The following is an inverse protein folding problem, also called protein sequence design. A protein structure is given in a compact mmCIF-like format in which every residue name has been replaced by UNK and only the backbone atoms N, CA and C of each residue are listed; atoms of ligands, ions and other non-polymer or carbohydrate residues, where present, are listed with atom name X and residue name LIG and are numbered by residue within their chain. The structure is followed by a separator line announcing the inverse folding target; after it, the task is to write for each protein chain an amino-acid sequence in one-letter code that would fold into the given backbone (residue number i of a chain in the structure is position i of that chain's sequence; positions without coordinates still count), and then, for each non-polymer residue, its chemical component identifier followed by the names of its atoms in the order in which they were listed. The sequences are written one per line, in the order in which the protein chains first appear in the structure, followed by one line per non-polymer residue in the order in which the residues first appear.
data_IF_063245983296
#
_entry.id   IF_063245983296
#
_cell.length_a   1.000
_cell.length_b   1.000
_cell.length_c   1.000
_cell.angle_alpha   90.00
_cell.angle_beta   90.00
_cell.angle_gamma   90.00
#
_symmetry.space_group_name_H-M   'P 1'
#
loop_
_entity.id
_entity.type
_entity.pdbx_description
1 polymer ?
#
# COMPACT_ATOMS: atom_id res chain seq x y z
N UNK A 1 16.09 5.14 82.86
CA UNK A 1 14.70 5.18 82.65
C UNK A 1 14.70 5.70 81.04
N UNK A 2 14.92 4.97 80.16
CA UNK A 2 14.51 5.17 78.46
C UNK A 2 13.48 5.73 78.05
N UNK A 3 13.04 7.15 77.55
CA UNK A 3 12.20 7.32 76.50
C UNK A 3 12.07 6.70 75.33
N UNK A 4 11.02 5.98 75.44
CA UNK A 4 10.48 5.25 73.75
C UNK A 4 9.52 6.14 73.09
N UNK A 5 10.16 7.22 72.29
CA UNK A 5 10.08 8.35 71.14
C UNK A 5 8.89 7.00 70.32
N UNK A 6 7.59 7.18 70.39
CA UNK A 6 6.28 6.57 69.29
C UNK A 6 6.77 7.16 68.30
N UNK A 7 6.61 6.46 66.69
CA UNK A 7 7.10 7.26 65.30
C UNK A 7 5.87 7.85 64.93
N UNK A 8 6.40 9.32 64.92
CA UNK A 8 5.68 10.66 64.21
C UNK A 8 4.77 9.81 63.15
N UNK A 9 3.01 9.82 63.48
CA UNK A 9 2.08 9.21 62.46
C UNK A 9 1.94 10.22 61.27
N UNK A 10 2.38 11.42 61.38
CA UNK A 10 2.52 11.86 60.30
C UNK A 10 3.59 11.83 59.03
N UNK A 11 4.51 11.41 59.49
CA UNK A 11 5.52 10.77 58.35
C UNK A 11 5.53 9.75 57.67
N UNK A 12 4.51 8.67 58.55
CA UNK A 12 3.75 7.50 58.11
C UNK A 12 3.29 8.04 56.54
N UNK A 13 1.60 9.13 56.72
CA UNK A 13 0.63 9.25 55.91
C UNK A 13 1.97 9.67 54.53
N UNK A 14 2.50 10.50 54.82
CA UNK A 14 3.68 11.25 53.83
C UNK A 14 4.58 10.40 52.82
N UNK A 15 4.79 8.80 53.63
CA UNK A 15 5.52 7.58 53.03
C UNK A 15 4.42 7.01 52.43
N UNK A 16 3.01 6.59 52.42
CA UNK A 16 2.22 6.21 51.81
C UNK A 16 1.67 7.11 50.80
N UNK A 17 1.18 8.66 50.79
CA UNK A 17 1.33 8.78 49.78
C UNK A 17 2.32 9.35 48.92
N UNK A 18 3.30 9.43 49.03
CA UNK A 18 4.52 9.54 48.15
C UNK A 18 4.51 8.07 47.27
N UNK A 19 4.18 7.06 47.95
CA UNK A 19 4.34 5.45 47.57
C UNK A 19 3.28 5.19 46.23
N UNK A 20 2.15 5.93 46.65
CA UNK A 20 0.87 5.86 45.40
C UNK A 20 0.97 6.60 44.65
N UNK A 21 1.61 7.99 44.42
CA UNK A 21 2.09 9.02 43.63
C UNK A 21 3.33 8.56 42.73
N UNK A 22 4.41 7.40 43.24
CA UNK A 22 5.13 6.85 42.58
C UNK A 22 4.61 5.64 41.90
N UNK A 23 3.79 4.75 42.43
CA UNK A 23 2.87 4.00 41.56
C UNK A 23 2.09 4.64 40.59
N UNK A 24 1.65 5.87 40.87
CA UNK A 24 0.57 6.44 39.61
C UNK A 24 1.31 6.74 38.65
N UNK A 25 2.91 7.25 38.63
CA UNK A 25 3.75 7.74 37.69
C UNK A 25 4.68 6.72 37.28
N UNK A 26 4.59 5.40 37.36
CA UNK A 26 5.18 4.75 36.69
C UNK A 26 4.29 4.91 34.90
N UNK A 27 5.08 5.76 33.96
CA UNK A 27 4.34 5.33 32.39
C UNK A 27 4.62 3.48 32.03
N UNK A 28 3.49 2.51 32.57
CA UNK A 28 3.51 1.59 31.28
C UNK A 28 3.83 1.83 30.01
N UNK A 29 5.18 2.32 30.19
CA UNK A 29 5.83 2.01 28.86
C UNK A 29 5.65 0.61 28.29
N UNK A 30 4.19 0.49 27.54
CA UNK A 30 4.22 -0.50 26.42
C UNK A 30 5.11 -0.48 25.69
N UNK A 31 6.42 -1.10 25.51
CA UNK A 31 7.22 -1.13 24.59
C UNK A 31 6.50 -2.14 23.41
N UNK A 32 6.23 -0.88 22.27
CA UNK A 32 5.18 -1.22 21.24
C UNK A 32 6.01 -1.83 20.50
N UNK A 33 7.37 -2.42 20.15
CA UNK A 33 7.80 -3.09 19.50
C UNK A 33 7.88 -4.60 19.74
N UNK A 34 7.87 -4.57 21.48
CA UNK A 34 7.60 -6.14 21.80
C UNK A 34 6.34 -5.98 21.63
N UNK A 35 5.24 -5.80 22.25
CA UNK A 35 3.91 -5.57 21.73
C UNK A 35 3.42 -6.40 20.64
N UNK A 36 3.88 -5.72 19.54
CA UNK A 36 3.86 -5.86 18.33
C UNK A 36 4.44 -7.46 18.03
N UNK A 37 5.61 -7.57 18.41
CA UNK A 37 6.32 -8.50 17.78
C UNK A 37 5.33 -10.05 19.10
N UNK A 38 4.89 -9.73 19.83
CA UNK A 38 4.15 -10.52 21.01
C UNK A 38 2.35 -10.86 19.93
N UNK A 39 2.03 -10.01 19.41
CA UNK A 39 0.59 -9.98 18.79
C UNK A 39 0.59 -10.55 17.42
N UNK A 40 2.27 -10.73 17.02
CA UNK A 40 2.37 -11.12 15.17
C UNK A 40 2.60 -12.66 15.81
N UNK A 41 2.35 -13.06 16.51
CA UNK A 41 2.91 -15.03 16.75
C UNK A 41 1.03 -15.14 17.44
N UNK A 42 0.42 -14.52 17.60
CA UNK A 42 -0.72 -14.67 17.23
C UNK A 42 -1.83 -14.56 16.33
N UNK A 43 -2.48 -15.98 16.13
CA UNK A 43 -3.65 -16.39 14.81
C UNK A 43 -4.76 -15.23 15.29
N UNK A 44 -5.40 -14.62 13.57
CA UNK A 44 -6.76 -14.02 13.87
C UNK A 44 -7.65 -14.54 14.54
N UNK A 45 -7.81 -15.30 14.84
CA UNK A 45 -8.94 -16.07 15.98
C UNK A 45 -8.60 -15.62 17.16
N UNK A 46 -7.29 -15.88 17.81
CA UNK A 46 -6.61 -15.46 19.03
C UNK A 46 -7.05 -13.97 19.21
N UNK A 47 -6.20 -13.42 18.05
CA UNK A 47 -6.58 -11.81 18.68
C UNK A 47 -7.52 -10.94 18.28
N UNK A 48 -8.76 -11.79 17.93
CA UNK A 48 -10.34 -11.25 18.07
C UNK A 48 -10.70 -11.82 19.35
N UNK A 49 -10.69 -12.56 19.85
CA UNK A 49 -11.12 -12.95 21.62
C UNK A 49 -10.08 -12.01 22.43
N UNK A 50 -8.81 -11.76 21.96
CA UNK A 50 -7.63 -10.70 22.57
C UNK A 50 -8.74 -9.56 22.83
N UNK A 51 -9.02 -8.94 21.47
CA UNK A 51 -9.96 -8.00 21.71
C UNK A 51 -10.93 -7.69 22.08
N UNK A 52 -11.90 -9.23 21.85
CA UNK A 52 -13.27 -8.91 22.59
C UNK A 52 -13.18 -8.97 24.06
N UNK A 53 -11.97 -9.77 24.72
CA UNK A 53 -11.76 -9.63 26.07
C UNK A 53 -10.73 -8.18 26.83
N UNK A 54 -10.71 -7.19 25.49
CA UNK A 54 -10.36 -5.88 26.41
C UNK A 54 -11.85 -4.81 26.17
N UNK A 55 -12.62 -5.45 25.24
CA UNK A 55 -13.72 -4.42 25.13
C UNK A 55 -14.39 -4.98 26.12
N UNK A 56 -14.71 -5.84 26.41
CA UNK A 56 -15.40 -6.40 27.86
C UNK A 56 -14.79 -6.30 29.28
N UNK A 57 -13.28 -4.98 29.19
CA UNK A 57 -12.92 -5.01 30.64
C UNK A 57 -12.90 -3.25 29.98
N UNK A 58 -12.89 -2.64 29.09
CA UNK A 58 -13.01 -1.14 28.77
C UNK A 58 -14.24 -1.18 27.71
N UNK A 59 -15.29 -1.02 27.44
CA UNK A 59 -16.19 -0.82 26.94
C UNK A 59 -16.41 0.37 25.57
N UNK A 60 -15.51 1.31 26.36
CA UNK A 60 -15.16 2.92 25.42
C UNK A 60 -14.00 1.97 24.66
N UNK A 61 -13.58 1.20 24.21
CA UNK A 61 -12.79 0.99 23.41
C UNK A 61 -13.41 0.16 22.15
N UNK A 62 -14.47 -0.27 22.54
CA UNK A 62 -15.63 -0.22 21.26
C UNK A 62 -15.60 0.85 19.96
N UNK A 63 -15.90 2.10 20.57
CA UNK A 63 -15.89 3.31 19.61
C UNK A 63 -14.57 3.14 18.73
N UNK A 64 -13.06 2.82 19.41
CA UNK A 64 -12.04 2.92 18.24
C UNK A 64 -12.09 1.59 17.03
N UNK A 65 -12.73 0.36 17.43
CA UNK A 65 -13.45 -0.34 16.58
C UNK A 65 -14.03 0.56 15.45
N UNK A 66 -15.54 1.27 15.41
CA UNK A 66 -16.44 2.08 15.05
C UNK A 66 -15.58 3.21 14.42
N UNK A 67 -14.98 3.65 14.76
CA UNK A 67 -13.67 5.00 14.18
C UNK A 67 -13.44 4.39 13.24
N UNK A 68 -14.15 5.54 11.85
CA UNK A 68 -13.45 5.29 10.79
C UNK A 68 -11.49 5.71 10.56
N UNK A 69 -10.83 4.59 10.43
CA UNK A 69 -9.71 4.58 10.30
C UNK A 69 -9.11 5.59 9.53
N UNK A 70 -8.08 6.65 9.82
CA UNK A 70 -7.54 7.96 8.92
C UNK A 70 -7.79 7.42 8.04
N UNK A 71 -6.84 5.99 7.74
CA UNK A 71 -6.40 5.09 6.72
C UNK A 71 -7.59 3.95 5.72
N UNK A 72 -8.77 4.44 6.39
CA UNK A 72 -9.84 3.87 5.11
C UNK A 72 -10.45 4.71 3.98
N UNK A 73 -9.27 6.08 3.40
CA UNK A 73 -9.71 6.41 2.81
C UNK A 73 -8.97 5.95 1.52
N UNK A 74 -9.45 4.86 0.86
CA UNK A 74 -8.98 4.85 -0.07
C UNK A 74 -8.98 5.62 -1.07
N UNK A 75 -8.11 5.96 -1.42
CA UNK A 75 -7.56 7.64 -2.54
C UNK A 75 -8.07 7.56 -3.49
N UNK A 76 -8.41 6.00 -4.18
CA UNK A 76 -8.98 5.91 -5.46
C UNK A 76 -10.59 5.64 -5.37
N UNK A 77 -11.20 5.80 -3.86
CA UNK A 77 -12.68 5.80 -3.80
C UNK A 77 -13.16 7.46 -2.80
N UNK A 78 -12.04 8.41 -3.65
CA UNK A 78 -12.26 10.23 -3.03
C UNK A 78 -13.40 10.34 -4.47
N UNK A 79 -13.97 11.34 -3.91
CA UNK A 79 -14.33 12.05 -4.86
C UNK A 79 -14.14 13.06 -5.82
N UNK A 80 -12.42 13.05 -5.94
CA UNK A 80 -11.55 13.70 -7.21
C UNK A 80 -11.21 12.12 -7.86
N UNK A 81 -10.78 11.00 -7.46
CA UNK A 81 -10.72 9.55 -8.17
C UNK A 81 -12.05 9.63 -8.90
N UNK A 82 -13.11 9.60 -8.26
CA UNK A 82 -14.36 8.80 -9.25
C UNK A 82 -14.50 10.05 -10.13
N UNK A 83 -14.24 11.42 -10.15
CA UNK A 83 -14.28 12.16 -10.74
C UNK A 83 -13.26 12.40 -11.84
N UNK A 84 -12.31 11.82 -11.76
CA UNK A 84 -10.88 11.66 -12.98
C UNK A 84 -11.11 10.43 -13.39
N UNK A 85 -11.43 9.38 -13.02
CA UNK A 85 -12.50 7.89 -13.46
C UNK A 85 -13.82 8.06 -14.45
N UNK A 86 -14.35 8.84 -14.00
CA UNK A 86 -15.23 9.60 -15.14
C UNK A 86 -14.54 10.26 -16.41
N UNK A 87 -13.59 10.98 -16.39
CA UNK A 87 -13.11 11.69 -17.24
C UNK A 87 -12.17 10.95 -18.43
N UNK A 88 -11.51 10.00 -17.82
CA UNK A 88 -10.57 8.77 -18.22
C UNK A 88 -11.44 8.11 -18.96
N UNK A 89 -12.84 7.46 -18.12
CA UNK A 89 -13.62 6.78 -19.18
C UNK A 89 -14.52 6.93 -20.16
N UNK A 90 -15.05 8.69 -20.37
CA UNK A 90 -15.31 9.39 -21.35
C UNK A 90 -14.04 9.48 -22.64
N UNK A 91 -13.12 9.34 -22.32
CA UNK A 91 -12.15 9.43 -23.68
C UNK A 91 -12.12 7.96 -24.04
N UNK A 92 -12.08 6.88 -23.31
CA UNK A 92 -12.72 5.62 -24.14
C UNK A 92 -13.67 5.54 -25.11
N UNK A 93 -15.19 6.10 -24.27
CA UNK A 93 -16.36 6.27 -25.08
C UNK A 93 -16.09 6.94 -26.64
N UNK A 94 -15.30 8.02 -25.93
CA UNK A 94 -15.26 8.91 -27.26
C UNK A 94 -14.49 8.42 -28.42
N UNK A 95 -13.52 7.81 -28.16
CA UNK A 95 -12.11 7.67 -29.13
C UNK A 95 -12.12 5.82 -30.40
N UNK A 96 -13.32 4.56 -29.33
CA UNK A 96 -13.49 3.61 -29.91
C UNK A 96 -14.07 3.49 -30.84
N UNK A 97 -14.84 4.12 -31.62
CA UNK A 97 -15.21 4.30 -33.64
C UNK A 97 -13.99 4.72 -33.70
N UNK A 98 -13.06 5.66 -33.50
CA UNK A 98 -12.39 6.14 -34.52
C UNK A 98 -11.10 5.19 -35.37
N UNK A 99 -11.22 5.99 -36.34
CA UNK A 99 -9.84 5.07 -37.08
C UNK A 99 -8.29 5.64 -36.45
N UNK A 100 -7.58 4.09 -36.16
CA UNK A 100 -6.31 4.57 -35.21
C UNK A 100 -6.92 5.01 -33.57
N UNK A 101 -7.84 4.67 -33.36
CA UNK A 101 -8.70 4.95 -31.75
C UNK A 101 -7.70 4.34 -30.48
N UNK A 102 -6.90 3.65 -31.21
CA UNK A 102 -5.62 3.37 -29.72
C UNK A 102 -4.32 4.46 -29.38
N UNK A 103 -3.93 4.99 -30.50
CA UNK A 103 -3.12 5.91 -31.04
C UNK A 103 -3.71 7.68 -30.36
N UNK A 104 -5.18 7.42 -30.73
CA UNK A 104 -5.50 8.79 -30.41
C UNK A 104 -5.72 9.03 -28.83
N UNK A 105 -6.11 7.76 -28.35
CA UNK A 105 -6.59 7.53 -27.30
C UNK A 105 -5.37 7.49 -26.50
N UNK A 106 -4.22 6.93 -26.53
CA UNK A 106 -2.94 7.29 -26.07
C UNK A 106 -2.49 8.49 -25.92
N UNK A 107 -2.59 9.25 -26.75
CA UNK A 107 -2.03 11.13 -26.54
C UNK A 107 -3.33 11.39 -25.40
N UNK A 108 -4.27 11.42 -25.11
CA UNK A 108 -5.01 11.70 -24.47
C UNK A 108 -4.42 11.61 -23.37
N UNK A 109 -4.54 10.04 -23.33
CA UNK A 109 -4.14 9.33 -21.82
C UNK A 109 -2.95 10.01 -21.13
N UNK A 110 -1.97 10.13 -21.96
CA UNK A 110 -0.64 10.81 -21.64
C UNK A 110 -0.95 12.52 -21.46
N UNK A 111 -1.77 13.30 -21.72
CA UNK A 111 -2.16 14.62 -20.71
C UNK A 111 -2.06 13.96 -19.50
N UNK A 112 -3.71 13.18 -18.84
CA UNK A 112 -3.15 13.52 -17.78
C UNK A 112 -2.05 12.72 -16.95
N UNK A 113 -1.10 11.95 -17.79
CA UNK A 113 0.15 11.38 -17.13
C UNK A 113 0.96 12.70 -16.95
N UNK A 114 0.87 13.81 -17.86
CA UNK A 114 1.37 14.92 -17.70
C UNK A 114 0.79 15.73 -16.58
N UNK A 115 -0.57 16.05 -16.07
CA UNK A 115 -1.18 15.95 -15.28
C UNK A 115 -0.35 15.58 -13.74
N UNK A 116 -0.03 14.44 -14.06
CA UNK A 116 0.49 13.86 -12.75
C UNK A 116 1.56 14.47 -11.97
N UNK A 117 2.55 14.25 -14.07
CA UNK A 117 4.06 14.46 -13.62
C UNK A 117 4.40 15.84 -12.27
N UNK A 118 2.77 17.08 -13.18
CA UNK A 118 3.12 18.74 -12.47
C UNK A 118 2.70 18.54 -11.26
N UNK A 119 1.95 17.20 -10.36
CA UNK A 119 1.54 17.01 -8.74
C UNK A 119 3.02 16.63 -8.60
N UNK A 120 3.62 15.62 -9.08
CA UNK A 120 5.17 15.63 -8.71
C UNK A 120 6.14 16.31 -8.51
N UNK A 121 5.78 17.12 -9.47
CA UNK A 121 6.95 18.92 -9.24
C UNK A 121 6.28 19.68 -8.16
N UNK A 122 5.16 19.70 -7.97
CA UNK A 122 4.97 19.93 -6.96
C UNK A 122 4.81 19.36 -5.28
N UNK A 123 5.24 18.57 -5.58
CA UNK A 123 5.65 17.23 -4.46
C UNK A 123 4.07 17.09 -3.58
N UNK A 124 2.64 17.18 -4.89
CA UNK A 124 1.94 16.46 -3.96
C UNK A 124 2.05 15.54 -4.46
N UNK A 125 2.66 14.12 -4.13
CA UNK A 125 2.39 13.09 -4.38
C UNK A 125 1.38 11.66 -4.04
N UNK A 126 0.38 12.24 -3.56
CA UNK A 126 -0.96 11.60 -3.01
C UNK A 126 -1.63 11.99 -4.99
N UNK A 127 -2.23 12.95 -4.88
CA UNK A 127 -2.60 13.50 -5.93
C UNK A 127 -1.41 13.18 -7.47
N UNK A 128 -0.57 13.13 -7.48
CA UNK A 128 -0.13 11.97 -8.70
C UNK A 128 -0.25 10.78 -8.59
N UNK A 129 -1.17 10.20 -7.14
CA UNK A 129 -0.64 8.45 -7.49
C UNK A 129 -2.15 8.52 -7.80
N UNK A 130 -3.00 9.19 -7.22
CA UNK A 130 -4.47 8.78 -7.79
C UNK A 130 -4.27 8.95 -9.31
N UNK A 131 -4.30 10.10 -10.02
CA UNK A 131 -4.23 10.24 -11.54
C UNK A 131 -3.51 8.63 -12.07
N UNK A 132 -2.08 8.52 -11.94
CA UNK A 132 -1.43 7.48 -12.47
C UNK A 132 -2.18 5.99 -12.01
N UNK A 133 -2.57 5.69 -11.09
CA UNK A 133 -3.50 4.39 -10.99
C UNK A 133 -4.56 4.51 -11.18
N UNK A 134 -5.76 5.68 -11.40
CA UNK A 134 -6.70 5.82 -12.21
C UNK A 134 -6.48 5.10 -13.52
N UNK A 135 -5.73 5.96 -14.50
CA UNK A 135 -5.13 6.09 -15.97
C UNK A 135 -4.85 4.15 -16.10
N UNK A 136 -4.27 4.06 -14.87
CA UNK A 136 -3.76 2.52 -15.19
C UNK A 136 -5.18 1.45 -15.54
N UNK A 137 -5.64 1.64 -14.30
CA UNK A 137 -6.70 0.76 -14.16
C UNK A 137 -7.58 0.75 -15.21
N UNK A 138 -8.20 2.16 -15.49
CA UNK A 138 -8.93 2.62 -17.06
C UNK A 138 -8.39 1.62 -17.80
N UNK A 139 -7.07 1.82 -17.83
CA UNK A 139 -6.63 1.37 -19.30
C UNK A 139 -6.38 -0.74 -18.91
N UNK A 140 -6.11 -1.17 -18.27
CA UNK A 140 -6.42 -2.40 -17.40
C UNK A 140 -8.19 -2.76 -18.12
N UNK A 141 -8.61 -2.26 -17.00
CA UNK A 141 -10.35 -2.21 -17.42
C UNK A 141 -11.04 -2.31 -18.46
N UNK A 142 -10.25 -1.98 -19.92
CA UNK A 142 -10.56 -1.45 -20.65
C UNK A 142 -9.58 -2.25 -21.73
N UNK A 143 -8.77 -3.03 -21.55
CA UNK A 143 -8.00 -3.43 -22.27
C UNK A 143 -8.36 -4.61 -24.06
N UNK A 144 -9.12 -5.24 -23.54
CA UNK A 144 -9.41 -5.91 -24.29
C UNK A 144 -10.76 -5.48 -25.61
N UNK A 145 -10.84 -3.83 -25.63
CA UNK A 145 -12.02 -3.02 -26.22
C UNK A 145 -11.08 -2.70 -27.17
N UNK A 146 -9.79 -2.32 -27.57
CA UNK A 146 -8.96 -1.55 -27.99
C UNK A 146 -7.80 -2.48 -28.87
N UNK A 147 -7.62 -2.35 -29.81
CA UNK A 147 -6.74 -3.24 -30.92
C UNK A 147 -5.23 -2.14 -30.08
N UNK A 148 -4.75 -2.95 -29.22
CA UNK A 148 -3.20 -2.27 -29.08
C UNK A 148 -1.96 -3.03 -29.35
N UNK A 149 -2.74 -3.55 -30.62
CA UNK A 149 -0.79 -4.31 -31.56
C UNK A 149 -0.06 -3.53 -31.92
N UNK A 150 0.31 -2.42 -31.78
CA UNK A 150 1.33 -1.55 -31.79
C UNK A 150 1.62 -0.88 -30.43
N UNK A 151 1.19 -1.29 -29.02
CA UNK A 151 1.77 -1.02 -28.32
C UNK A 151 1.66 0.20 -27.26
N UNK A 152 0.79 1.14 -27.94
CA UNK A 152 0.81 2.45 -27.36
C UNK A 152 -0.19 3.15 -26.17
N UNK A 153 -0.66 1.96 -25.50
CA UNK A 153 -1.18 1.86 -24.31
C UNK A 153 -0.24 1.42 -23.28
N UNK A 154 0.52 0.47 -23.75
CA UNK A 154 1.38 0.09 -22.39
C UNK A 154 2.90 1.35 -22.65
N UNK A 155 3.04 2.01 -23.65
CA UNK A 155 3.81 3.20 -23.32
C UNK A 155 2.81 4.02 -22.20
N UNK A 156 1.87 4.23 -22.38
CA UNK A 156 1.38 5.23 -21.31
C UNK A 156 0.98 4.30 -19.89
N UNK A 157 1.16 3.37 -19.60
CA UNK A 157 1.13 2.34 -18.45
C UNK A 157 2.46 2.14 -18.70
N UNK A 158 3.28 2.34 -18.90
CA UNK A 158 4.83 2.61 -18.43
C UNK A 158 5.02 3.66 -17.96
N UNK A 159 4.81 5.08 -18.92
CA UNK A 159 5.14 6.11 -18.31
C UNK A 159 4.33 6.73 -17.11
N UNK A 160 2.82 5.85 -16.94
CA UNK A 160 2.33 6.13 -15.32
C UNK A 160 2.65 5.40 -14.15
N UNK A 161 3.62 4.37 -14.23
CA UNK A 161 4.53 3.32 -13.24
C UNK A 161 5.83 4.44 -13.09
N UNK A 162 6.63 4.98 -14.27
CA UNK A 162 7.94 5.56 -14.07
C UNK A 162 7.53 7.09 -12.91
N UNK A 163 6.14 7.44 -12.93
CA UNK A 163 5.43 8.66 -12.37
C UNK A 163 5.47 8.18 -11.05
N UNK A 164 4.79 6.81 -11.03
CA UNK A 164 4.55 6.21 -9.41
C UNK A 164 6.04 5.53 -9.14
N UNK A 165 7.18 5.33 -9.41
CA UNK A 165 8.31 5.11 -8.85
C UNK A 165 8.79 6.37 -8.15
N UNK A 166 8.85 7.70 -9.16
CA UNK A 166 8.94 9.01 -8.71
C UNK A 166 8.69 8.90 -7.45
N UNK A 167 7.07 8.50 -7.27
CA UNK A 167 6.09 9.14 -5.49
C UNK A 167 6.98 8.50 -4.96
N UNK A 168 7.15 7.31 -5.26
CA UNK A 168 7.73 5.97 -4.26
C UNK A 168 8.96 6.72 -3.93
N UNK A 169 10.32 6.79 -4.53
CA UNK A 169 11.07 7.62 -4.14
C UNK A 169 11.61 8.87 -3.22
N UNK A 170 10.19 9.84 -3.33
CA UNK A 170 10.23 11.22 -2.76
C UNK A 170 9.48 11.02 -1.51
N UNK A 171 8.53 9.69 -1.24
CA UNK A 171 7.69 9.90 -0.19
C UNK A 171 8.27 9.26 1.27
N UNK A 172 8.57 9.32 2.13
CA UNK A 172 8.70 8.78 3.27
C UNK A 172 7.62 8.34 4.50
N UNK A 173 6.10 8.42 3.61
CA UNK A 173 4.98 7.42 4.51
C UNK A 173 5.25 6.24 4.10
N UNK A 174 5.62 5.43 5.19
CA UNK A 174 5.61 3.56 4.95
C UNK A 174 4.15 3.31 4.71
N UNK A 175 3.08 3.96 4.71
CA UNK A 175 1.43 3.42 4.40
C UNK A 175 1.13 3.47 3.08
N UNK A 176 1.58 4.81 2.79
CA UNK A 176 1.55 5.57 1.23
C UNK A 176 2.55 4.63 0.34
N UNK A 177 3.94 4.36 1.01
CA UNK A 177 4.38 3.98 -0.04
C UNK A 177 4.20 2.24 -0.37
N UNK A 178 3.74 1.59 0.78
CA UNK A 178 3.54 0.10 0.49
C UNK A 178 1.95 0.43 -0.76
N UNK A 179 1.33 1.15 -0.68
CA UNK A 179 0.13 1.76 -1.56
C UNK A 179 0.65 2.05 -3.24
N UNK A 180 1.54 2.40 -3.16
CA UNK A 180 2.35 2.21 -4.59
C UNK A 180 2.83 1.46 -4.75
N UNK A 181 3.90 0.57 -3.82
CA UNK A 181 4.36 -0.67 -4.31
C UNK A 181 3.09 -1.68 -4.76
N UNK A 182 2.11 -2.17 -3.84
CA UNK A 182 0.57 -2.84 -4.37
C UNK A 182 0.34 -2.09 -5.57
N UNK A 183 0.75 -0.97 -6.45
CA UNK A 183 -0.09 -0.62 -7.71
C UNK A 183 0.69 -0.77 -8.51
N UNK A 184 2.23 -0.72 -8.09
CA UNK A 184 2.91 -1.04 -9.14
C UNK A 184 3.18 -2.69 -9.43
N UNK A 185 2.51 -3.61 -8.34
CA UNK A 185 2.88 -4.52 -8.08
C UNK A 185 1.60 -5.59 -9.26
N UNK A 186 0.62 -4.71 -8.93
CA UNK A 186 -0.75 -5.43 -9.38
C UNK A 186 -0.66 -5.31 -11.08
N UNK A 187 0.23 -4.11 -11.23
CA UNK A 187 0.01 -3.60 -13.03
C UNK A 187 1.28 -4.68 -13.30
N UNK A 188 2.62 -5.55 -12.85
CA UNK A 188 2.99 -6.14 -12.94
C UNK A 188 2.49 -7.88 -13.12
N UNK A 189 1.57 -8.01 -12.69
CA UNK A 189 0.63 -9.24 -12.41
C UNK A 189 -0.49 -8.84 -13.52
N UNK A 190 -0.73 -8.07 -13.50
CA UNK A 190 -1.64 -8.18 -14.93
C UNK A 190 -1.01 -8.29 -16.08
N UNK A 191 0.36 -8.12 -16.28
CA UNK A 191 0.99 -7.88 -17.61
C UNK A 191 1.21 -9.32 -17.86
N UNK A 192 2.10 -10.13 -16.68
CA UNK A 192 2.44 -11.79 -17.09
C UNK A 192 1.09 -11.94 -17.08
N UNK A 193 -0.25 -11.62 -16.48
CA UNK A 193 -1.31 -12.56 -17.09
C UNK A 193 -1.66 -12.31 -18.64
N UNK A 194 -1.44 -11.31 -19.15
CA UNK A 194 -2.05 -10.79 -20.48
C UNK A 194 -0.52 -11.40 -21.22
N UNK A 195 0.31 -11.79 -20.48
CA UNK A 195 1.12 -13.25 -21.32
C UNK A 195 2.06 -12.02 -22.40
N UNK A 196 1.97 -10.83 -21.93
CA UNK A 196 3.43 -10.13 -22.28
C UNK A 196 4.64 -10.11 -20.79
N UNK A 197 5.82 -9.73 -21.87
CA UNK A 197 7.25 -10.09 -20.96
C UNK A 197 7.94 -8.96 -20.24
N UNK A 198 7.89 -7.57 -21.74
CA UNK A 198 8.31 -6.71 -21.68
C UNK A 198 7.95 -5.77 -20.28
N UNK A 199 6.83 -5.40 -20.62
CA UNK A 199 6.61 -3.92 -19.19
C UNK A 199 6.58 -4.72 -18.24
N UNK A 200 6.33 -5.76 -17.69
CA UNK A 200 6.31 -6.29 -16.10
C UNK A 200 7.79 -6.62 -15.77
N UNK A 201 8.48 -6.82 -16.80
CA UNK A 201 10.77 -6.85 -16.15
C UNK A 201 10.48 -5.51 -15.88
N UNK A 202 10.35 -4.56 -16.76
CA UNK A 202 10.46 -3.28 -16.21
C UNK A 202 9.47 -2.34 -15.39
N UNK A 203 8.63 -2.89 -14.99
CA UNK A 203 7.91 -2.08 -13.82
C UNK A 203 8.67 -2.94 -12.39
N UNK A 204 9.57 -3.92 -12.32
CA UNK A 204 10.14 -4.73 -11.62
C UNK A 204 11.65 -3.59 -10.93
N UNK A 205 12.42 -3.51 -12.66
CA UNK A 205 12.95 -2.74 -12.34
C UNK A 205 13.14 -1.14 -11.98
N UNK A 206 11.71 -0.78 -12.33
CA UNK A 206 11.42 0.25 -11.56
C UNK A 206 11.28 0.67 -9.08
N UNK A 207 10.54 -1.15 -9.35
CA UNK A 207 10.75 -0.94 -7.50
C UNK A 207 11.91 -1.64 -7.17
N UNK A 208 12.54 -1.75 -7.82
CA UNK A 208 14.09 -1.95 -7.23
C UNK A 208 15.27 -0.79 -7.26
N UNK A 209 14.72 0.23 -8.24
CA UNK A 209 15.48 1.34 -8.24
C UNK A 209 14.92 2.30 -7.13
N UNK A 210 13.43 2.53 -6.52
CA UNK A 210 13.00 2.44 -5.92
C UNK A 210 12.68 2.49 -4.20
N UNK A 211 12.20 1.33 -3.89
CA UNK A 211 12.27 0.49 -3.10
C UNK A 211 12.99 -0.04 -1.72
N UNK A 212 12.98 0.54 -0.63
CA UNK A 212 13.61 -0.59 0.34
C UNK A 212 13.84 -1.92 0.23
N UNK A 213 15.13 -2.52 0.62
CA UNK A 213 15.52 -3.64 0.87
C UNK A 213 14.21 -4.27 1.88
N UNK A 214 13.57 -4.13 3.12
CA UNK A 214 12.29 -4.43 3.68
C UNK A 214 11.20 -5.01 2.91
N UNK A 215 10.76 -3.40 2.04
CA UNK A 215 9.85 -3.33 1.17
C UNK A 215 9.88 -4.65 0.10
N UNK A 216 10.96 -4.93 -0.63
CA UNK A 216 11.00 -5.56 -1.55
C UNK A 216 10.98 -7.20 -1.07
N UNK A 217 11.20 -7.10 -0.13
CA UNK A 217 10.56 -8.73 0.74
C UNK A 217 9.05 -8.74 0.53
N UNK A 218 8.53 -7.81 1.15
CA UNK A 218 7.37 -7.90 0.91
C UNK A 218 6.66 -8.06 -0.73
N UNK A 219 7.25 -7.74 -1.54
CA UNK A 219 6.76 -7.90 -2.99
C UNK A 219 7.77 -9.53 -3.54
N UNK A 220 8.49 -9.82 -2.89
CA UNK A 220 8.65 -11.10 -2.85
C UNK A 220 7.83 -12.07 -2.49
N UNK A 221 7.19 -11.55 -1.31
CA UNK A 221 6.01 -12.80 -0.87
C UNK A 221 4.11 -12.62 -1.67
N UNK A 222 4.95 -11.22 -2.22
CA UNK A 222 3.36 -12.09 -2.63
C UNK A 222 3.96 -12.28 -4.42
N UNK A 223 4.85 -12.26 -5.01
CA UNK A 223 5.08 -12.99 -6.27
C UNK A 223 5.26 -14.40 -5.87
N UNK A 224 5.58 -14.97 -4.89
CA UNK A 224 5.58 -16.34 -4.32
C UNK A 224 3.95 -16.69 -3.89
N UNK A 225 3.31 -15.56 -3.83
CA UNK A 225 2.17 -16.03 -3.34
C UNK A 225 0.83 -16.16 -4.69
N UNK A 226 1.64 -15.51 -6.02
CA UNK A 226 1.29 -15.41 -7.10
C UNK A 226 1.12 -16.81 -8.09
N UNK A 227 2.50 -17.26 -8.00
CA UNK A 227 2.62 -18.77 -8.37
C UNK A 227 1.52 -19.81 -8.93
N UNK A 228 1.30 -19.92 -10.01
CA UNK A 228 0.30 -20.57 -10.38
C UNK A 228 0.65 -22.08 -10.12
N UNK A 229 -0.42 -23.09 -9.15
CA UNK A 229 -0.48 -23.85 -8.79
C UNK A 229 -0.53 -25.16 -10.42
N UNK A 230 -0.85 -24.33 -11.31
CA UNK A 230 -1.54 -24.86 -12.40
C UNK A 230 -0.14 -25.76 -13.23
N UNK A 231 -0.59 -26.82 -14.17
CA UNK A 231 0.53 -27.31 -15.06
C UNK A 231 -0.11 -27.13 -16.26
N UNK A 232 -1.19 -26.10 -17.10
CA UNK A 232 -1.48 -25.77 -18.27
C UNK A 232 -0.02 -25.12 -19.26
N UNK A 233 -0.13 -25.27 -20.35
CA UNK A 233 0.99 -24.57 -20.82
C UNK A 233 0.81 -22.94 -20.28
N UNK A 234 -0.05 -22.24 -19.97
CA UNK A 234 -0.11 -20.94 -19.44
C UNK A 234 0.59 -20.90 -17.99
N UNK A 235 0.17 -21.93 -16.96
CA UNK A 235 0.45 -22.11 -15.89
C UNK A 235 2.38 -22.28 -15.54
N UNK A 236 3.17 -23.12 -16.81
CA UNK A 236 4.02 -23.52 -16.76
C UNK A 236 4.80 -22.20 -16.94
N UNK A 237 4.44 -21.15 -18.32
CA UNK A 237 4.67 -19.65 -18.73
C UNK A 237 4.84 -18.66 -17.63
N UNK A 238 3.57 -18.73 -16.59
CA UNK A 238 3.63 -17.72 -15.93
C UNK A 238 4.46 -18.06 -14.77
N UNK A 239 4.73 -19.25 -14.27
CA UNK A 239 5.97 -19.92 -13.49
C UNK A 239 7.05 -19.42 -13.77
N UNK A 240 7.28 -19.49 -14.79
CA UNK A 240 8.90 -19.26 -15.68
C UNK A 240 8.63 -17.49 -15.43
N UNK A 241 8.28 -16.81 -16.11
CA UNK A 241 8.17 -15.22 -15.66
C UNK A 241 7.73 -14.63 -14.24
N UNK A 242 7.55 -15.74 -13.17
CA UNK A 242 7.44 -15.26 -11.84
C UNK A 242 8.19 -15.58 -11.50
N UNK A 243 9.25 -16.80 -11.84
CA UNK A 243 10.88 -17.08 -11.25
C UNK A 243 11.62 -15.99 -12.08
N UNK A 244 11.97 -15.59 -12.70
CA UNK A 244 12.67 -14.45 -13.02
C UNK A 244 12.55 -13.41 -12.80
N UNK A 245 11.46 -12.71 -12.33
CA UNK A 245 11.03 -11.96 -11.84
C UNK A 245 11.56 -11.98 -9.94
N UNK A 246 11.22 -13.29 -9.45
CA UNK A 246 11.36 -13.32 -8.07
C UNK A 246 13.49 -13.58 -8.31
N UNK A 247 13.92 -13.68 -9.27
CA UNK A 247 14.94 -13.75 -9.52
C UNK A 247 15.26 -11.95 -9.30
N UNK A 248 14.94 -11.55 -10.14
CA UNK A 248 15.44 -9.98 -10.40
C UNK A 248 15.20 -9.27 -9.14
N UNK A 249 14.10 -8.91 -8.63
CA UNK A 249 13.97 -9.23 -6.89
C UNK A 249 14.97 -9.44 -5.91
N UNK A 250 15.78 -10.17 -5.78
CA UNK A 250 16.72 -11.04 -5.45
C UNK A 250 17.37 -10.49 -4.99
N UNK A 251 18.25 -10.09 -6.62
CA UNK A 251 19.30 -9.92 -6.95
C UNK A 251 19.97 -8.29 -6.45
N UNK A 252 19.51 -7.70 -5.85
CA UNK A 252 19.37 -5.80 -5.36
C UNK A 252 19.33 -6.22 -3.91
#
# INVERSE_FOLDING_TARGET
MGQSTAPDQSKIWYWWMAELAYSWNSPFEVNQVDLRNRLAHHSKAELVELIGKMIAHEPDLEALIEEPQPHKIDPESSPKAKAMQRQVRQVFHRVAYQPYACYALSLELLDFIESGDNYVDQQDYYEAFVIYTVVIREIIENYDLIDNSEGELFQVIYRANQGLSKCLTYSTDAHFRQMILRALFDTYIWDVECGSTDLGLEILDLINGSAFSSERQIIIQWAEAALPDGNSWRDNFRRQIYQEGLARLRAM
#
